data_IF_915840198836
#
_entry.id   IF_915840198836
#
_cell.length_a   1.000
_cell.length_b   1.000
_cell.length_c   1.000
_cell.angle_alpha   90.00
_cell.angle_beta   90.00
_cell.angle_gamma   90.00
#
_symmetry.space_group_name_H-M   'P 1'
#
loop_
_entity.id
_entity.type
_entity.pdbx_description
1 polymer ?
#
# COMPACT_ATOMS: atom_id res chain seq x y z
N UNK A 1 -2.97 -1.65 32.76
CA UNK A 1 -4.28 -2.14 32.22
C UNK A 1 -3.89 -3.39 31.61
N UNK A 2 -4.69 -4.58 32.95
CA UNK A 2 -4.50 -5.69 32.14
C UNK A 2 -5.12 -6.30 30.82
N UNK A 3 -3.84 -6.77 30.36
CA UNK A 3 -3.80 -7.01 28.41
C UNK A 3 -4.51 -8.59 28.76
N UNK A 4 -6.02 -8.42 28.49
CA UNK A 4 -7.07 -10.29 28.23
C UNK A 4 -6.55 -10.35 27.50
N UNK A 5 -5.60 -11.56 26.93
CA UNK A 5 -5.43 -12.51 25.57
C UNK A 5 -6.69 -12.88 25.59
N UNK A 6 -7.07 -12.55 24.47
CA UNK A 6 -7.84 -13.37 23.64
C UNK A 6 -7.94 -14.55 23.20
N UNK A 7 -8.75 -15.25 23.41
CA UNK A 7 -8.21 -16.52 23.01
C UNK A 7 -9.43 -16.94 21.74
N UNK A 8 -8.78 -17.15 20.74
CA UNK A 8 -10.03 -17.99 19.88
C UNK A 8 -10.48 -18.96 19.86
N UNK A 9 -10.35 -19.94 20.99
CA UNK A 9 -10.50 -21.22 20.85
C UNK A 9 -12.09 -20.88 21.36
N UNK A 10 -11.78 -20.22 23.02
CA UNK A 10 -12.83 -20.28 24.21
C UNK A 10 -14.00 -19.02 23.99
N UNK A 11 -13.63 -18.05 23.37
CA UNK A 11 -14.61 -16.74 23.56
C UNK A 11 -15.44 -17.08 22.52
N UNK A 12 -16.81 -16.03 23.05
CA UNK A 12 -18.03 -16.30 22.08
C UNK A 12 -17.65 -15.82 20.90
N UNK A 13 -18.34 -16.11 19.46
CA UNK A 13 -18.24 -15.22 18.40
C UNK A 13 -18.48 -13.97 18.22
N UNK A 14 -19.77 -13.28 18.68
CA UNK A 14 -20.00 -12.27 19.19
C UNK A 14 -18.77 -11.12 19.52
N UNK A 15 -18.30 -11.61 20.88
CA UNK A 15 -17.08 -11.04 21.45
C UNK A 15 -16.31 -10.61 20.56
N UNK A 16 -15.79 -11.59 19.55
CA UNK A 16 -14.56 -11.82 18.98
C UNK A 16 -14.75 -10.99 17.67
N UNK A 17 -16.04 -11.34 17.13
CA UNK A 17 -16.18 -10.56 16.26
C UNK A 17 -16.57 -9.09 16.48
N UNK A 18 -17.19 -8.41 17.41
CA UNK A 18 -17.12 -6.78 17.99
C UNK A 18 -15.51 -6.44 18.08
N UNK A 19 -14.55 -7.44 18.68
CA UNK A 19 -13.59 -7.15 19.15
C UNK A 19 -12.83 -6.58 17.65
N UNK A 20 -12.72 -7.71 16.41
CA UNK A 20 -11.81 -7.22 15.56
C UNK A 20 -12.61 -6.66 14.87
N UNK A 21 -13.96 -6.23 14.72
CA UNK A 21 -14.78 -5.28 13.71
C UNK A 21 -15.08 -4.11 14.09
N UNK A 22 -15.08 -3.45 15.66
CA UNK A 22 -14.80 -2.16 15.83
C UNK A 22 -13.40 -1.46 14.68
N UNK A 23 -12.00 -2.04 15.91
CA UNK A 23 -11.14 -1.43 15.10
C UNK A 23 -10.76 -1.54 13.82
N UNK A 24 -11.58 -2.45 12.95
CA UNK A 24 -11.28 -2.24 11.60
C UNK A 24 -12.02 -1.11 11.05
N UNK A 25 -13.16 -1.02 11.41
CA UNK A 25 -14.27 -0.28 10.60
C UNK A 25 -14.07 1.03 11.44
N UNK A 26 -13.36 1.61 12.41
CA UNK A 26 -12.71 2.61 13.01
C UNK A 26 -11.88 2.88 11.37
N UNK A 27 -10.87 2.19 11.52
CA UNK A 27 -9.62 1.94 10.46
C UNK A 27 -10.19 2.25 9.16
N UNK A 28 -11.21 1.88 9.02
CA UNK A 28 -12.30 2.28 7.29
C UNK A 28 -12.58 3.43 6.88
N UNK A 29 -13.47 3.91 7.96
CA UNK A 29 -13.77 5.26 8.59
C UNK A 29 -12.65 6.51 8.64
N UNK A 30 -11.76 5.76 8.96
CA UNK A 30 -10.55 6.95 9.12
C UNK A 30 -9.65 7.17 8.00
N UNK A 31 -9.74 6.35 6.74
CA UNK A 31 -9.58 6.21 5.64
C UNK A 31 -10.19 6.93 4.75
N UNK A 32 -11.58 6.52 4.29
CA UNK A 32 -12.27 7.45 3.56
C UNK A 32 -12.10 9.13 4.26
N UNK A 33 -12.86 9.31 5.20
CA UNK A 33 -12.32 10.72 6.08
C UNK A 33 -10.96 11.13 5.58
N UNK A 34 -9.97 9.99 5.30
CA UNK A 34 -8.64 10.71 4.88
C UNK A 34 -8.39 11.22 3.31
N UNK A 35 -9.14 10.32 2.12
CA UNK A 35 -9.22 10.62 1.29
C UNK A 35 -10.18 11.48 0.76
N UNK A 36 -11.15 12.14 1.46
CA UNK A 36 -11.91 13.11 1.16
C UNK A 36 -11.72 14.32 1.49
N UNK A 37 -11.00 14.19 2.68
CA UNK A 37 -10.30 15.24 3.00
C UNK A 37 -8.98 15.51 1.90
N UNK A 38 -8.25 15.16 1.82
CA UNK A 38 -7.10 14.78 0.58
C UNK A 38 -7.59 15.66 -1.04
N UNK A 39 -8.57 14.73 -1.21
CA UNK A 39 -9.63 15.63 -2.43
C UNK A 39 -10.13 16.63 -2.10
N UNK A 40 -10.34 17.38 -1.00
CA UNK A 40 -10.98 18.59 -1.11
C UNK A 40 -9.84 19.52 -0.92
N UNK A 41 -8.91 19.46 0.08
CA UNK A 41 -7.69 20.13 -0.04
C UNK A 41 -6.83 20.45 -1.86
N UNK A 42 -7.18 19.32 -2.20
CA UNK A 42 -6.56 19.63 -3.39
C UNK A 42 -7.55 20.45 -4.41
N UNK A 43 -8.83 19.87 -4.33
CA UNK A 43 -9.96 21.17 -5.06
C UNK A 43 -10.06 22.50 -4.52
N UNK A 44 -9.47 22.51 -3.55
CA UNK A 44 -9.83 24.24 -3.04
C UNK A 44 -8.45 24.89 -3.49
N UNK A 45 -7.42 24.08 -3.27
CA UNK A 45 -6.25 24.84 -3.40
C UNK A 45 -6.00 25.02 -4.88
N UNK A 46 -6.21 24.14 -6.00
CA UNK A 46 -5.48 23.62 -6.99
C UNK A 46 -6.19 23.84 -8.06
N UNK A 47 -8.04 23.66 -7.84
CA UNK A 47 -9.33 24.39 -8.35
C UNK A 47 -9.59 22.84 -9.19
N UNK A 48 -10.77 23.04 -10.09
CA UNK A 48 -11.19 21.92 -10.45
C UNK A 48 -10.19 20.75 -11.63
N UNK A 49 -9.77 21.27 -12.36
CA UNK A 49 -8.74 20.86 -12.85
C UNK A 49 -7.92 20.12 -12.62
N UNK A 50 -7.18 20.56 -11.50
CA UNK A 50 -6.50 19.70 -10.38
C UNK A 50 -6.81 18.43 -10.13
N UNK A 51 -8.09 18.65 -9.48
CA UNK A 51 -8.95 16.94 -9.03
C UNK A 51 -9.15 16.31 -10.35
N UNK A 52 -9.37 16.95 -11.36
CA UNK A 52 -9.35 16.37 -12.77
C UNK A 52 -8.11 15.45 -12.87
N UNK A 53 -7.12 16.10 -13.48
CA UNK A 53 -5.74 15.62 -13.40
C UNK A 53 -5.37 14.70 -12.26
N UNK A 54 -5.63 15.03 -11.08
CA UNK A 54 -5.10 13.41 -10.26
C UNK A 54 -6.26 12.08 -10.37
N UNK A 55 -7.62 12.51 -10.63
CA UNK A 55 -8.38 11.29 -10.86
C UNK A 55 -8.21 10.50 -12.11
N UNK A 56 -7.63 11.17 -13.22
CA UNK A 56 -6.88 10.43 -14.07
C UNK A 56 -5.87 9.58 -14.09
N UNK A 57 -4.77 10.27 -13.27
CA UNK A 57 -3.69 9.28 -12.92
C UNK A 57 -3.81 8.41 -11.73
N UNK A 58 -5.28 8.15 -11.29
CA UNK A 58 -5.58 7.13 -10.29
C UNK A 58 -5.24 5.89 -10.39
N UNK A 59 -5.76 5.50 -12.09
CA UNK A 59 -5.26 3.86 -12.09
C UNK A 59 -4.15 3.55 -12.04
N UNK A 60 -2.98 4.25 -11.53
CA UNK A 60 -1.71 4.06 -11.15
C UNK A 60 -1.44 3.20 -9.48
N UNK A 61 -2.40 3.63 -8.86
CA UNK A 61 -2.84 3.41 -7.47
C UNK A 61 -3.02 1.84 -7.52
N UNK A 62 -4.13 1.57 -8.09
CA UNK A 62 -4.25 0.05 -7.95
C UNK A 62 -3.37 -1.03 -8.47
N UNK A 63 -2.66 -0.84 -9.34
CA UNK A 63 -1.28 -1.40 -10.02
C UNK A 63 -0.34 -1.16 -8.92
N UNK A 64 0.46 -0.49 -8.02
CA UNK A 64 1.02 -0.56 -7.32
C UNK A 64 0.68 -1.75 -6.19
N UNK A 65 -0.68 -1.17 -5.78
CA UNK A 65 -1.50 -1.62 -4.59
C UNK A 65 -1.25 -4.03 -5.01
N UNK A 66 -1.78 -3.90 -6.64
CA UNK A 66 -1.57 -5.29 -7.09
C UNK A 66 -0.42 -6.13 -6.85
N UNK A 67 0.47 -4.98 -7.12
CA UNK A 67 2.26 -5.08 -7.00
C UNK A 67 2.51 -5.45 -5.76
N UNK A 68 2.14 -5.13 -4.44
CA UNK A 68 2.15 -4.85 -3.29
C UNK A 68 1.77 -5.94 -2.46
N UNK A 69 0.39 -6.60 -2.68
CA UNK A 69 -0.32 -7.39 -2.51
C UNK A 69 0.66 -8.98 -2.78
N UNK A 70 0.84 -9.06 -4.37
CA UNK A 70 1.01 -10.04 -4.90
C UNK A 70 2.66 -10.66 -4.05
N UNK A 71 3.46 -9.59 -3.74
CA UNK A 71 4.69 -10.45 -3.01
C UNK A 71 4.69 -9.82 -1.90
N UNK A 72 4.33 -9.48 -1.27
CA UNK A 72 3.37 -9.24 0.43
C UNK A 72 3.13 -10.02 1.03
N UNK A 73 1.88 -10.42 0.07
CA UNK A 73 0.72 -11.66 1.05
C UNK A 73 1.73 -13.68 0.60
N UNK A 74 2.15 -13.05 -0.85
CA UNK A 74 3.03 -14.16 -1.10
C UNK A 74 4.20 -14.53 -0.11
N UNK A 75 4.92 -13.54 0.51
CA UNK A 75 6.28 -13.31 1.49
C UNK A 75 6.08 -13.97 2.61
N UNK A 76 4.59 -13.37 2.84
CA UNK A 76 4.08 -13.57 4.63
C UNK A 76 3.55 -15.24 4.57
N UNK A 77 2.75 -15.65 3.58
CA UNK A 77 3.25 -16.65 3.54
C UNK A 77 4.25 -18.26 4.04
N UNK A 78 5.12 -17.95 3.03
CA UNK A 78 6.50 -18.77 3.24
C UNK A 78 7.33 -18.19 4.18
N UNK A 79 6.89 -17.04 5.04
CA UNK A 79 7.90 -16.34 6.64
C UNK A 79 7.18 -17.16 7.29
N UNK A 80 5.28 -17.12 7.58
CA UNK A 80 4.57 -18.05 8.31
C UNK A 80 4.65 -19.56 8.39
N UNK A 81 5.27 -19.98 7.26
CA UNK A 81 5.63 -21.33 7.40
C UNK A 81 6.76 -21.83 8.13
N UNK A 82 7.94 -20.79 7.66
CA UNK A 82 8.91 -21.10 8.79
C UNK A 82 9.15 -20.60 9.99
N UNK A 83 8.50 -19.58 10.15
CA UNK A 83 8.13 -19.20 11.61
C UNK A 83 7.18 -20.09 12.47
N UNK A 84 6.43 -21.05 11.63
CA UNK A 84 5.50 -22.00 12.01
C UNK A 84 6.65 -23.02 12.60
N UNK A 85 7.56 -23.64 12.19
CA UNK A 85 8.64 -24.46 12.12
C UNK A 85 9.85 -24.47 13.01
N UNK A 86 9.12 -22.91 14.13
CA UNK A 86 10.83 -22.35 14.53
C UNK A 86 12.23 -21.63 13.97
N UNK A 87 11.81 -21.85 12.19
CA UNK A 87 13.10 -21.50 11.38
C UNK A 87 13.27 -19.90 11.51
N UNK A 88 13.53 -19.77 12.31
CA UNK A 88 13.03 -17.73 12.13
C UNK A 88 14.77 -17.70 11.42
N UNK A 89 15.76 -17.76 11.64
CA UNK A 89 16.80 -17.42 10.54
C UNK A 89 16.30 -17.75 9.13
N UNK A 90 16.20 -18.20 8.35
CA UNK A 90 15.32 -19.35 7.27
C UNK A 90 13.98 -18.22 6.95
N UNK A 91 13.02 -17.62 7.81
CA UNK A 91 11.98 -16.72 7.92
C UNK A 91 12.53 -15.40 7.37
N UNK A 92 13.57 -14.88 8.03
CA UNK A 92 14.67 -13.44 7.98
C UNK A 92 15.28 -13.33 6.65
N UNK A 93 15.62 -14.40 6.52
CA UNK A 93 16.69 -14.66 5.01
C UNK A 93 15.10 -14.60 3.69
N UNK A 94 14.35 -14.87 3.72
CA UNK A 94 13.09 -14.77 2.91
C UNK A 94 12.38 -14.14 2.86
N UNK A 95 12.02 -13.01 3.94
CA UNK A 95 11.94 -11.68 4.00
C UNK A 95 12.67 -11.12 3.86
N UNK A 96 14.22 -10.86 4.03
CA UNK A 96 14.78 -10.03 3.73
C UNK A 96 15.75 -9.50 1.77
N UNK A 97 15.21 -10.99 1.24
CA UNK A 97 15.54 -11.04 0.10
C UNK A 97 14.12 -10.62 -0.79
N UNK A 98 12.90 -10.73 -0.23
CA UNK A 98 11.80 -10.17 -1.03
C UNK A 98 11.42 -8.84 -0.99
N UNK A 99 11.89 -8.56 0.49
CA UNK A 99 12.23 -6.84 0.40
C UNK A 99 13.12 -6.23 -0.42
N UNK A 100 14.45 -6.76 -0.33
CA UNK A 100 15.09 -6.04 -1.50
C UNK A 100 14.80 -6.40 -3.05
N UNK A 101 14.09 -7.52 -3.43
CA UNK A 101 14.03 -7.55 -4.54
C UNK A 101 12.73 -6.92 -5.27
N UNK A 102 11.94 -6.67 -4.06
CA UNK A 102 10.67 -5.78 -4.53
C UNK A 102 11.55 -4.35 -4.56
N UNK A 103 12.40 -3.81 -3.33
CA UNK A 103 12.29 -2.80 -3.61
C UNK A 103 13.38 -2.33 -4.52
N UNK A 104 14.23 -2.75 -5.29
CA UNK A 104 14.98 -2.83 -6.70
C UNK A 104 13.90 -2.85 -7.50
N UNK A 105 13.13 -4.13 -7.75
CA UNK A 105 12.20 -4.38 -9.00
C UNK A 105 11.20 -3.24 -9.40
N UNK A 106 10.93 -2.20 -7.95
CA UNK A 106 10.07 -0.88 -8.40
C UNK A 106 10.55 -0.17 -8.27
N UNK A 107 11.90 0.20 -7.95
CA UNK A 107 12.81 1.02 -8.20
C UNK A 107 13.13 1.49 -9.84
N UNK A 108 13.72 0.40 -10.39
CA UNK A 108 13.58 -0.35 -12.12
C UNK A 108 12.35 -0.02 -12.73
N UNK A 109 11.72 -0.29 -12.56
CA UNK A 109 10.42 -0.69 -12.93
C UNK A 109 9.98 1.04 -13.18
N UNK A 110 10.01 1.91 -11.87
CA UNK A 110 9.43 3.38 -11.67
C UNK A 110 10.44 4.34 -12.76
N UNK A 111 12.06 4.09 -12.80
CA UNK A 111 12.89 4.72 -13.57
C UNK A 111 12.47 4.34 -15.37
N UNK A 112 12.20 2.83 -15.17
CA UNK A 112 11.63 2.71 -16.47
C UNK A 112 10.38 3.29 -17.21
N UNK A 113 9.55 3.36 -16.59
CA UNK A 113 8.56 4.20 -16.81
C UNK A 113 8.25 5.58 -16.79
N UNK A 114 9.36 6.39 -15.99
CA UNK A 114 9.48 7.87 -15.99
C UNK A 114 9.39 8.40 -17.59
N UNK A 115 10.00 8.29 -18.27
CA UNK A 115 10.07 9.15 -19.90
C UNK A 115 8.69 8.24 -20.35
N UNK A 116 7.64 7.41 -20.03
CA UNK A 116 6.49 7.39 -20.65
C UNK A 116 4.90 7.89 -20.07
N UNK A 117 5.98 8.58 -19.01
CA UNK A 117 4.75 9.50 -18.30
C UNK A 117 3.75 10.52 -18.99
N UNK A 118 4.22 10.80 -19.79
CA UNK A 118 2.73 11.40 -21.07
C UNK A 118 2.00 10.38 -21.63
N UNK A 119 2.82 9.37 -22.24
CA UNK A 119 2.06 8.09 -22.97
C UNK A 119 1.05 7.86 -21.65
N UNK A 120 1.76 7.56 -20.48
CA UNK A 120 0.91 7.07 -19.92
C UNK A 120 -0.79 7.88 -19.53
N UNK A 121 -0.40 9.21 -19.01
CA UNK A 121 -1.16 10.59 -18.99
C UNK A 121 -2.48 10.35 -20.13
N UNK A 122 -1.87 10.16 -21.77
CA UNK A 122 -2.61 10.04 -22.47
C UNK A 122 -3.50 8.90 -22.91
N UNK A 123 -2.86 8.26 -22.29
CA UNK A 123 -3.97 6.19 -21.72
C UNK A 123 -4.92 6.15 -21.42
N UNK A 124 -4.94 7.18 -20.23
CA UNK A 124 -5.68 7.39 -19.25
C UNK A 124 -7.12 8.29 -19.10
N UNK A 125 -6.34 8.74 -20.35
CA UNK A 125 -7.88 10.26 -20.80
C UNK A 125 -7.22 11.51 -20.67
N UNK A 126 -5.89 12.00 -20.33
CA UNK A 126 -5.80 13.03 -20.12
C UNK A 126 -6.18 14.02 -21.75
N UNK A 127 -6.93 15.41 -21.13
CA UNK A 127 -6.46 16.21 -22.72
C UNK A 127 -5.77 17.39 -22.51
N UNK A 128 -5.33 17.70 -23.91
CA UNK A 128 -3.98 18.40 -23.38
C UNK A 128 -3.69 19.79 -22.72
N UNK A 129 -4.73 20.21 -22.33
CA UNK A 129 -5.13 21.17 -21.14
C UNK A 129 -4.89 20.86 -19.71
N UNK A 130 -4.88 19.27 -19.69
CA UNK A 130 -4.93 18.53 -18.49
C UNK A 130 -3.04 17.43 -18.27
N UNK A 131 -3.14 17.95 -19.61
CA UNK A 131 -1.75 17.13 -19.41
C UNK A 131 -0.21 17.23 -19.22
N UNK A 132 -0.21 18.43 -18.80
CA UNK A 132 0.86 18.51 -18.03
C UNK A 132 0.88 18.88 -16.69
N UNK A 133 -0.68 18.95 -15.89
CA UNK A 133 -1.05 18.23 -14.36
C UNK A 133 -0.69 17.14 -14.17
N UNK A 134 -1.19 16.49 -14.83
CA UNK A 134 -1.48 14.49 -15.05
C UNK A 134 -0.08 14.17 -14.96
N UNK A 135 0.80 14.23 -15.44
CA UNK A 135 2.36 13.96 -15.96
C UNK A 135 3.05 14.30 -14.92
N UNK A 136 2.71 15.56 -14.71
CA UNK A 136 3.63 16.07 -13.36
C UNK A 136 3.01 14.97 -11.87
N UNK A 137 1.84 14.85 -11.77
CA UNK A 137 1.46 14.25 -11.04
C UNK A 137 1.88 12.02 -11.32
N UNK A 138 2.01 11.80 -12.09
CA UNK A 138 2.50 10.57 -12.52
C UNK A 138 3.93 10.52 -12.15
N UNK A 139 4.27 11.49 -12.64
CA UNK A 139 6.27 11.33 -12.10
C UNK A 139 6.49 11.41 -10.54
N UNK A 140 5.68 12.33 -9.93
CA UNK A 140 5.44 12.65 -8.20
C UNK A 140 5.73 11.13 -7.82
N UNK A 141 4.04 10.65 -8.28
CA UNK A 141 3.67 9.33 -8.39
C UNK A 141 5.26 8.23 -8.14
N UNK A 142 5.82 8.09 -9.50
CA UNK A 142 6.66 6.94 -10.10
C UNK A 142 8.02 7.54 -9.13
N UNK A 143 8.39 8.15 -9.08
CA UNK A 143 9.62 8.85 -7.89
C UNK A 143 9.20 8.02 -6.55
N UNK A 144 8.32 8.14 -6.10
CA UNK A 144 7.43 7.93 -4.84
C UNK A 144 7.37 6.57 -4.44
N UNK A 145 7.00 5.26 -5.58
CA UNK A 145 6.12 4.55 -5.80
C UNK A 145 7.18 3.55 -4.75
N UNK A 146 8.62 3.45 -4.84
CA UNK A 146 9.11 2.83 -3.75
C UNK A 146 8.77 3.09 -2.56
N UNK A 147 8.72 4.02 -2.44
CA UNK A 147 7.94 3.88 -0.71
C UNK A 147 6.67 3.79 -0.74
N UNK A 148 5.94 3.74 -1.44
CA UNK A 148 4.52 3.26 -1.31
C UNK A 148 4.31 1.74 -1.10
N UNK A 149 5.14 1.27 -1.86
CA UNK A 149 5.22 -0.23 -2.09
C UNK A 149 5.65 -0.91 -0.83
N UNK A 150 7.12 0.15 -0.18
CA UNK A 150 7.77 -0.87 0.81
C UNK A 150 7.13 -0.63 2.27
N UNK A 151 5.96 0.69 2.33
CA UNK A 151 6.38 0.84 3.80
C UNK A 151 5.02 -0.52 4.07
N UNK A 152 3.68 -0.99 3.30
CA UNK A 152 3.22 -2.41 3.98
C UNK A 152 4.13 -3.46 4.57
N UNK A 153 4.74 -3.84 3.41
CA UNK A 153 5.73 -5.07 3.59
C UNK A 153 6.72 -4.95 5.30
N UNK A 154 7.35 -3.08 5.53
CA UNK A 154 7.49 -3.14 6.70
C UNK A 154 7.14 -3.31 7.97
N UNK A 155 5.48 -3.11 7.83
CA UNK A 155 4.38 -3.34 8.91
C UNK A 155 5.23 -4.98 9.38
N UNK A 156 4.71 -6.03 7.75
CA UNK A 156 4.92 -7.26 8.41
C UNK A 156 6.05 -7.56 9.24
N UNK A 157 7.77 -6.86 8.85
CA UNK A 157 8.61 -6.91 9.71
C UNK A 157 8.65 -6.91 11.05
N UNK A 158 7.51 -5.21 11.44
CA UNK A 158 7.21 -5.00 12.87
C UNK A 158 6.50 -6.47 13.34
N UNK A 159 5.13 -7.35 12.93
CA UNK A 159 4.67 -8.05 12.92
C UNK A 159 5.37 -9.51 13.49
N UNK A 160 6.30 -9.69 12.29
CA UNK A 160 7.29 -10.97 13.04
C UNK A 160 8.17 -10.83 13.91
N UNK A 161 8.52 -9.48 14.31
CA UNK A 161 9.22 -9.14 15.49
C UNK A 161 8.86 -9.13 16.66
N UNK A 162 7.62 -8.74 16.65
CA UNK A 162 6.61 -8.91 17.82
C UNK A 162 6.27 -9.79 18.46
N UNK A 163 6.33 -10.80 17.57
CA UNK A 163 5.39 -12.49 17.70
C UNK A 163 7.32 -13.14 18.72
N UNK A 164 7.75 -12.72 19.38
CA UNK A 164 8.45 -12.77 20.41
C UNK A 164 8.04 -13.13 21.82
#
# INVERSE_FOLDING_TARGET
MLKKKIDLHRDSIRKLFFYYFIPLAFSMISLSTYSMIDGMFVGKKLGKEAIAAVNIAWPIFPGLIAYELLFGFGAASIVGYFLGQNKTHRARLVFSSVFYFVAISTFILSMALLPFSETIARLFGSNDALLNMSKRYIEIILMGAVFMVLHPLARFLWFCTLWR
#
